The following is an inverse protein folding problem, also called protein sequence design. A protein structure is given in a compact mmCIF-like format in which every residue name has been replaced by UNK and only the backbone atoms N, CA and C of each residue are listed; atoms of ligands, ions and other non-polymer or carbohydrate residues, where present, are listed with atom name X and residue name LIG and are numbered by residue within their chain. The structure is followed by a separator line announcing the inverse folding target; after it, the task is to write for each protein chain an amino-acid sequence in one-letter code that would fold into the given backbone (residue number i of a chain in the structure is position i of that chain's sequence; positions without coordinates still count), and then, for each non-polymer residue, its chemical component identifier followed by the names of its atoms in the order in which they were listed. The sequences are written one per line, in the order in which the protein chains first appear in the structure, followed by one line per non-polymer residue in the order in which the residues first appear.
data_IF_249331196875
#
_entry.id   IF_249331196875
#
_cell.length_a   1.000
_cell.length_b   1.000
_cell.length_c   1.000
_cell.angle_alpha   90.00
_cell.angle_beta   90.00
_cell.angle_gamma   90.00
#
_symmetry.space_group_name_H-M   'P 1'
#
loop_
_entity.id
_entity.type
_entity.pdbx_description
1 polymer ?
#
# COMPACT_ATOMS: atom_id res chain seq x y z
N UNK A 1 -53.67 20.64 48.57
CA UNK A 1 -53.04 21.13 47.72
C UNK A 1 -51.79 20.81 46.67
N UNK A 2 -51.83 20.72 45.39
CA UNK A 2 -50.98 20.51 44.38
C UNK A 2 -49.54 20.82 44.02
N UNK A 3 -48.83 20.08 43.82
CA UNK A 3 -47.90 20.31 42.91
C UNK A 3 -47.67 18.81 42.39
N UNK A 4 -47.66 18.33 41.02
CA UNK A 4 -46.92 17.36 40.21
C UNK A 4 -45.80 17.87 39.60
N UNK A 5 -44.48 17.87 39.61
CA UNK A 5 -43.52 18.10 39.16
C UNK A 5 -43.24 17.20 37.95
N UNK A 6 -43.47 17.54 36.33
CA UNK A 6 -43.13 16.49 35.52
C UNK A 6 -41.28 16.97 35.40
N UNK A 7 -40.68 15.89 35.11
CA UNK A 7 -39.33 16.27 34.75
C UNK A 7 -39.10 16.11 33.60
N UNK A 8 -39.23 16.09 32.14
CA UNK A 8 -39.20 16.06 31.12
C UNK A 8 -38.24 15.38 30.38
N UNK A 9 -37.59 14.45 30.21
CA UNK A 9 -36.20 13.76 30.23
C UNK A 9 -35.65 14.43 28.93
N UNK A 10 -34.85 15.12 28.97
CA UNK A 10 -34.13 15.52 27.90
C UNK A 10 -33.31 14.69 26.80
N UNK A 11 -33.51 13.64 26.07
CA UNK A 11 -32.50 13.22 25.46
C UNK A 11 -31.93 14.23 24.28
N UNK A 12 -30.80 14.05 24.83
CA UNK A 12 -29.74 14.74 23.93
C UNK A 12 -29.63 13.19 22.62
N UNK A 13 -29.74 13.47 21.64
CA UNK A 13 -29.29 12.66 20.55
C UNK A 13 -28.21 13.63 20.03
N UNK A 14 -27.04 12.74 20.22
CA UNK A 14 -26.02 12.91 19.91
C UNK A 14 -25.92 12.62 18.55
N UNK A 15 -25.62 13.00 17.25
CA UNK A 15 -25.31 12.80 16.52
C UNK A 15 -24.19 13.19 15.75
N UNK A 16 -23.87 12.07 16.04
CA UNK A 16 -22.03 11.83 15.29
C UNK A 16 -21.99 12.13 14.42
N UNK A 17 -21.11 13.76 14.12
CA UNK A 17 -20.40 13.80 12.93
C UNK A 17 -19.26 13.21 12.47
N UNK A 18 -19.77 11.86 11.66
CA UNK A 18 -19.19 11.38 10.62
C UNK A 18 -17.92 12.12 9.88
N UNK A 19 -16.91 12.53 10.41
CA UNK A 19 -16.05 13.56 9.20
C UNK A 19 -15.80 12.62 8.41
N UNK A 20 -16.03 13.10 7.09
CA UNK A 20 -15.31 11.90 6.12
C UNK A 20 -13.58 11.96 6.36
N UNK A 21 -13.28 11.13 6.36
CA UNK A 21 -11.57 11.04 6.26
C UNK A 21 -11.11 11.70 5.35
N UNK A 22 -10.33 12.57 5.18
CA UNK A 22 -10.04 13.23 4.01
C UNK A 22 -9.07 12.09 3.19
N UNK A 23 -9.47 11.82 1.81
CA UNK A 23 -8.55 10.88 1.41
C UNK A 23 -7.54 11.72 0.80
N UNK A 24 -7.20 13.00 1.02
CA UNK A 24 -6.08 13.80 0.54
C UNK A 24 -5.08 13.28 0.81
N UNK A 25 -4.41 12.29 1.80
CA UNK A 25 -3.62 12.61 2.70
C UNK A 25 -2.27 11.45 1.74
N UNK A 26 -2.77 11.00 1.02
CA UNK A 26 -1.56 9.52 0.16
C UNK A 26 -0.96 9.85 -0.50
N UNK A 27 -1.16 11.09 -1.38
CA UNK A 27 -0.21 11.46 -2.31
C UNK A 27 0.20 12.77 -2.00
N UNK A 28 0.99 12.90 -0.77
CA UNK A 28 1.36 14.65 -0.39
C UNK A 28 2.61 14.38 -1.35
N UNK A 29 2.98 15.65 -1.45
CA UNK A 29 4.74 15.85 -1.80
C UNK A 29 5.27 16.65 -0.88
N UNK A 30 6.63 16.84 -1.13
CA UNK A 30 7.25 17.67 -0.51
C UNK A 30 7.41 19.40 -0.55
N UNK A 31 6.65 19.55 -2.05
CA UNK A 31 6.92 20.19 -2.75
C UNK A 31 5.69 21.57 -2.41
N UNK A 32 6.23 22.60 -1.76
CA UNK A 32 5.47 23.84 -1.08
C UNK A 32 5.15 23.66 0.46
N UNK A 33 5.74 22.14 1.16
CA UNK A 33 5.75 21.97 2.62
C UNK A 33 6.26 22.16 3.24
N UNK A 34 6.11 22.87 4.29
CA UNK A 34 6.93 23.55 5.95
C UNK A 34 7.66 22.48 6.28
N UNK A 35 7.56 21.05 6.00
CA UNK A 35 8.80 20.15 6.09
C UNK A 35 9.71 20.27 5.06
N UNK A 36 9.37 20.21 4.00
CA UNK A 36 10.58 20.21 2.75
C UNK A 36 11.66 19.74 3.11
N UNK A 37 12.44 20.62 3.45
CA UNK A 37 13.95 20.36 4.01
C UNK A 37 14.15 19.06 5.00
N UNK A 38 13.10 18.79 6.09
CA UNK A 38 12.95 17.43 7.12
C UNK A 38 13.15 16.48 5.89
N UNK A 39 12.09 16.30 4.92
CA UNK A 39 11.59 15.25 3.88
C UNK A 39 12.92 15.27 2.96
N UNK A 40 13.30 15.84 2.43
CA UNK A 40 14.45 15.67 1.48
C UNK A 40 15.57 15.28 2.05
N UNK A 41 16.03 15.85 3.55
CA UNK A 41 17.29 15.26 4.38
C UNK A 41 16.48 13.68 4.84
N UNK A 42 15.60 13.30 4.91
CA UNK A 42 15.45 11.64 5.46
C UNK A 42 15.61 11.31 4.14
N UNK A 43 15.14 11.46 2.97
CA UNK A 43 14.98 10.85 1.91
C UNK A 43 16.52 10.94 1.15
N UNK A 44 17.44 11.90 1.25
CA UNK A 44 19.18 11.85 0.75
C UNK A 44 19.49 10.65 1.99
N UNK A 45 19.15 10.63 3.46
CA UNK A 45 19.86 9.71 4.56
C UNK A 45 19.49 8.66 3.72
N UNK A 46 17.67 8.02 3.31
CA UNK A 46 17.39 6.65 3.52
C UNK A 46 18.01 6.28 1.92
N UNK A 47 17.96 6.63 0.83
CA UNK A 47 18.50 6.55 0.04
C UNK A 47 19.98 6.11 -0.56
N UNK A 48 20.98 6.85 0.62
CA UNK A 48 22.29 6.19 0.65
C UNK A 48 22.27 4.87 1.39
N UNK A 49 21.57 4.71 2.63
CA UNK A 49 21.47 2.96 2.76
C UNK A 49 20.98 2.23 1.67
N UNK A 50 19.54 2.86 1.17
CA UNK A 50 19.14 1.56 0.02
C UNK A 50 20.04 1.50 -0.87
N UNK A 51 21.41 2.14 -1.37
CA UNK A 51 22.22 1.86 -2.74
C UNK A 51 22.72 0.87 -1.50
N UNK A 52 23.13 1.13 -0.38
CA UNK A 52 24.66 -0.20 0.43
C UNK A 52 23.47 -1.22 0.24
N UNK A 53 22.22 -1.51 -0.05
CA UNK A 53 21.53 -2.47 1.12
C UNK A 53 21.37 -2.60 2.17
N UNK A 54 21.57 -1.16 2.75
CA UNK A 54 21.35 -2.03 4.13
C UNK A 54 19.47 -1.13 4.83
N UNK A 55 18.69 -2.01 4.43
CA UNK A 55 17.47 -1.78 4.65
C UNK A 55 17.35 -1.75 6.29
N UNK A 56 17.78 -2.07 7.10
CA UNK A 56 17.62 -1.76 8.75
C UNK A 56 18.07 -0.18 8.69
N UNK A 57 19.33 0.35 8.52
CA UNK A 57 19.64 1.61 8.96
C UNK A 57 18.60 2.83 7.44
N UNK A 58 18.49 2.13 6.57
CA UNK A 58 17.00 2.51 5.67
C UNK A 58 15.76 3.23 6.45
N UNK A 59 15.67 2.26 6.83
CA UNK A 59 13.79 1.98 7.69
C UNK A 59 13.34 3.19 8.41
N UNK A 60 14.23 3.99 9.70
CA UNK A 60 14.10 5.19 10.63
C UNK A 60 13.72 6.35 9.22
N UNK A 61 14.87 6.34 8.64
CA UNK A 61 14.69 7.54 7.69
C UNK A 61 13.60 7.65 6.37
N UNK A 62 13.87 6.65 5.63
CA UNK A 62 12.66 6.45 4.88
C UNK A 62 11.10 6.52 5.77
N UNK A 63 11.01 6.00 6.59
CA UNK A 63 9.28 5.68 7.60
C UNK A 63 9.53 7.59 7.25
N UNK A 64 10.58 8.30 8.02
CA UNK A 64 10.45 9.52 8.16
C UNK A 64 9.80 10.33 6.68
N UNK A 65 10.72 10.04 5.84
CA UNK A 65 10.20 10.67 4.75
C UNK A 65 8.92 10.85 3.99
N UNK A 66 8.46 9.38 4.24
CA UNK A 66 7.57 8.55 3.62
C UNK A 66 6.20 9.39 4.49
N UNK A 67 6.16 9.45 6.02
CA UNK A 67 5.18 10.06 7.02
C UNK A 67 4.96 11.69 6.15
N UNK A 68 5.72 12.23 5.98
CA UNK A 68 5.76 13.88 5.52
C UNK A 68 5.42 14.22 4.29
N UNK A 69 5.87 13.02 3.20
CA UNK A 69 5.93 13.22 1.49
C UNK A 69 5.59 12.03 1.22
N UNK A 70 4.66 10.83 1.03
CA UNK A 70 4.87 10.06 0.25
C UNK A 70 4.72 10.09 -1.20
N UNK A 71 4.44 11.21 -1.46
CA UNK A 71 4.61 10.93 -2.99
C UNK A 71 6.12 11.88 -3.48
N UNK A 72 7.07 12.12 -2.44
CA UNK A 72 8.22 12.35 -2.52
C UNK A 72 8.74 13.91 -3.33
N UNK A 73 8.76 14.03 -4.50
CA UNK A 73 9.13 15.47 -5.36
C UNK A 73 7.55 15.21 -5.90
N UNK A 74 6.69 14.15 -6.21
CA UNK A 74 5.52 14.31 -7.21
C UNK A 74 5.78 13.54 -8.50
N UNK A 75 7.34 13.25 -8.57
CA UNK A 75 8.08 12.81 -10.32
C UNK A 75 8.27 11.45 -10.30
N UNK A 76 9.01 11.05 -8.82
CA UNK A 76 9.16 9.08 -8.70
C UNK A 76 8.72 8.69 -7.43
N UNK A 77 8.41 7.35 -7.89
CA UNK A 77 7.79 6.79 -6.81
C UNK A 77 8.57 5.96 -5.88
N UNK A 78 9.93 6.58 -5.73
CA UNK A 78 11.00 6.01 -4.77
C UNK A 78 10.77 5.52 -3.50
N UNK A 79 9.72 6.21 -2.79
CA UNK A 79 9.41 6.40 -1.88
C UNK A 79 8.04 4.66 -1.59
N UNK A 80 7.74 4.78 -2.45
CA UNK A 80 6.69 3.46 -2.86
C UNK A 80 7.68 2.25 -2.88
N UNK A 81 8.20 2.25 -3.94
CA UNK A 81 9.32 1.31 -4.45
C UNK A 81 10.27 0.87 -3.13
N UNK A 82 10.98 1.91 -2.83
CA UNK A 82 11.51 1.98 -1.97
C UNK A 82 11.49 0.97 -0.25
N UNK A 83 10.35 1.52 0.26
CA UNK A 83 9.53 1.19 1.12
C UNK A 83 9.01 -0.36 0.87
N UNK A 84 8.56 -0.71 -0.40
CA UNK A 84 8.28 -2.47 -0.50
C UNK A 84 9.68 -3.05 -0.41
N UNK A 85 10.94 -2.54 -1.61
CA UNK A 85 12.14 -3.33 -1.02
C UNK A 85 12.07 -3.20 1.03
N UNK A 86 12.13 -2.37 1.78
CA UNK A 86 12.91 -2.86 3.31
C UNK A 86 11.71 -3.51 3.11
N UNK A 87 10.09 -3.32 3.43
CA UNK A 87 9.57 -4.43 3.98
C UNK A 87 9.45 -5.76 3.08
N UNK A 88 9.80 -6.31 1.62
CA UNK A 88 10.21 -7.11 1.65
C UNK A 88 11.34 -8.15 2.27
N UNK A 89 12.40 -7.02 2.92
CA UNK A 89 13.52 -7.64 3.58
C UNK A 89 12.84 -7.94 5.63
N UNK A 90 12.11 -6.79 5.65
CA UNK A 90 11.87 -7.74 6.60
C UNK A 90 10.75 -8.66 6.84
N UNK A 91 10.33 -8.70 5.98
CA UNK A 91 9.40 -9.77 5.94
C UNK A 91 10.21 -11.14 5.61
N UNK A 92 11.17 -11.61 4.96
CA UNK A 92 12.45 -12.54 4.83
C UNK A 92 12.96 -12.79 6.42
N UNK A 93 13.15 -12.00 6.82
CA UNK A 93 14.10 -11.57 8.13
C UNK A 93 13.14 -11.93 9.35
N UNK A 94 11.74 -11.86 9.59
CA UNK A 94 11.33 -12.24 10.52
C UNK A 94 10.67 -13.85 10.67
N UNK A 95 10.83 -14.28 11.76
CA UNK A 95 9.73 -15.67 11.61
C UNK A 95 8.62 -15.69 12.50
N UNK A 96 7.93 -14.20 13.33
CA UNK A 96 7.10 -13.72 13.70
C UNK A 96 5.84 -13.97 12.49
N UNK A 97 4.80 -14.79 12.63
CA UNK A 97 3.65 -15.20 11.72
C UNK A 97 2.46 -12.99 11.77
N UNK A 98 2.54 -12.60 12.98
CA UNK A 98 1.56 -12.02 12.75
C UNK A 98 2.71 -10.83 11.76
N UNK A 99 3.94 -10.59 12.31
CA UNK A 99 4.80 -9.39 11.39
C UNK A 99 4.90 -9.86 10.10
N UNK A 100 5.08 -10.85 9.95
CA UNK A 100 5.10 -11.89 8.20
C UNK A 100 3.58 -11.01 7.88
N UNK A 101 2.81 -11.28 8.54
CA UNK A 101 1.51 -11.12 7.66
C UNK A 101 1.45 -9.59 7.50
N UNK A 102 1.78 -8.77 8.64
CA UNK A 102 2.03 -7.17 8.84
C UNK A 102 2.49 -6.51 7.72
N UNK A 103 3.92 -7.07 7.75
CA UNK A 103 4.52 -6.56 6.06
C UNK A 103 3.99 -6.48 5.00
N UNK A 104 3.38 -7.74 4.68
CA UNK A 104 2.50 -8.59 3.61
C UNK A 104 1.74 -7.67 2.71
N UNK A 105 0.97 -7.06 3.81
CA UNK A 105 -0.37 -6.00 4.18
C UNK A 105 0.31 -4.73 4.01
N UNK A 106 1.34 -4.51 4.12
CA UNK A 106 2.20 -3.09 4.12
C UNK A 106 2.60 -3.10 2.72
N UNK A 107 3.34 -4.06 2.35
CA UNK A 107 3.87 -4.24 0.80
C UNK A 107 2.46 -3.84 -0.24
N UNK A 108 1.46 -4.47 0.29
CA UNK A 108 0.25 -4.61 -0.88
C UNK A 108 -0.27 -3.06 -0.88
N UNK A 109 -0.67 -2.25 0.33
CA UNK A 109 -0.74 -0.78 0.84
C UNK A 109 0.38 -0.13 0.02
N UNK A 110 1.60 -0.34 -0.13
CA UNK A 110 2.43 0.52 -0.60
C UNK A 110 2.04 0.19 -2.41
N UNK A 111 2.14 -0.61 -2.73
CA UNK A 111 1.81 -0.54 -4.39
C UNK A 111 0.53 -0.14 -4.60
N UNK A 112 -0.86 -0.53 -3.93
CA UNK A 112 -1.97 0.63 -3.82
C UNK A 112 -1.93 2.07 -4.54
N UNK A 113 -1.00 2.65 -3.44
CA UNK A 113 -0.81 4.22 -3.32
C UNK A 113 0.43 4.60 -4.55
N UNK A 114 1.18 3.74 -4.67
CA UNK A 114 1.69 3.71 -6.17
C UNK A 114 1.32 4.14 -7.19
N UNK A 115 0.22 3.32 -7.57
CA UNK A 115 -0.34 2.86 -8.41
C UNK A 115 -1.34 4.18 -8.53
N UNK A 116 -2.13 4.78 -7.36
CA UNK A 116 -3.28 5.91 -7.07
C UNK A 116 -2.18 7.42 -7.26
N UNK A 117 -0.74 7.32 -6.74
CA UNK A 117 -0.27 8.11 -7.00
C UNK A 117 0.95 8.69 -8.04
N UNK A 118 0.92 7.56 -9.19
CA UNK A 118 1.40 7.84 -9.73
C UNK A 118 0.98 6.43 -10.99
N UNK A 119 -0.13 6.89 -11.90
CA UNK A 119 -0.91 6.71 -12.85
C UNK A 119 0.09 5.82 -13.76
N UNK A 120 0.89 6.95 -14.42
CA UNK A 120 1.83 6.79 -15.61
C UNK A 120 2.35 5.33 -15.22
N UNK A 121 2.75 5.18 -13.92
CA UNK A 121 3.55 3.92 -13.65
C UNK A 121 2.51 2.72 -13.37
N UNK A 122 1.70 2.75 -13.57
CA UNK A 122 0.67 1.92 -12.91
C UNK A 122 0.54 0.46 -13.51
N UNK A 123 0.70 0.39 -14.70
CA UNK A 123 0.86 -1.01 -15.34
C UNK A 123 2.36 -1.93 -15.05
N UNK A 124 3.34 -0.59 -14.88
CA UNK A 124 4.49 -1.45 -13.97
C UNK A 124 4.66 -1.75 -13.10
N UNK A 125 3.78 -0.96 -11.72
CA UNK A 125 3.61 -1.40 -10.57
C UNK A 125 2.73 -2.22 -10.01
N UNK A 126 1.27 -2.50 -10.79
CA UNK A 126 0.61 -3.91 -11.06
C UNK A 126 1.42 -5.18 -11.62
N UNK A 127 2.19 -4.88 -12.00
CA UNK A 127 3.06 -6.66 -12.51
C UNK A 127 4.10 -6.11 -11.70
N UNK A 128 4.58 -5.65 -10.63
CA UNK A 128 5.81 -6.19 -9.29
C UNK A 128 4.89 -6.87 -8.24
N UNK A 129 3.57 -5.60 -8.77
CA UNK A 129 2.54 -6.42 -7.39
C UNK A 129 2.21 -7.88 -7.31
N UNK A 130 1.89 -8.25 -8.73
CA UNK A 130 1.52 -9.53 -8.94
C UNK A 130 2.58 -10.46 -8.82
N UNK A 131 3.62 -10.19 -9.26
CA UNK A 131 5.47 -10.66 -8.66
C UNK A 131 5.85 -10.84 -7.74
N UNK A 132 5.43 -9.62 -6.60
CA UNK A 132 5.34 -10.02 -5.24
C UNK A 132 4.39 -11.21 -4.33
N UNK A 133 2.90 -10.80 -4.77
CA UNK A 133 2.05 -11.96 -4.28
C UNK A 133 2.65 -13.17 -4.99
N UNK A 134 2.95 -13.46 -5.60
CA UNK A 134 3.00 -15.29 -6.33
C UNK A 134 4.65 -15.44 -5.75
N UNK A 135 5.69 -14.55 -5.85
CA UNK A 135 6.43 -15.63 -5.97
C UNK A 135 7.38 -15.25 -4.67
N UNK A 136 6.87 -13.74 -3.73
CA UNK A 136 7.73 -13.42 -2.35
C UNK A 136 6.98 -13.27 -1.53
N UNK A 137 5.90 -13.22 -1.33
CA UNK A 137 4.49 -13.08 -0.06
C UNK A 137 4.16 -14.62 -0.31
N UNK A 138 3.91 -15.24 -1.37
CA UNK A 138 3.03 -16.43 -1.61
C UNK A 138 1.93 -16.31 -1.22
N UNK A 139 1.24 -15.22 -1.11
CA UNK A 139 -0.21 -15.16 -0.78
C UNK A 139 -1.32 -15.76 -1.35
N UNK A 140 -2.30 -16.22 -0.93
CA UNK A 140 -3.71 -16.64 -1.32
C UNK A 140 -3.65 -16.94 -2.99
N UNK A 141 -4.18 -17.63 -3.61
CA UNK A 141 -4.17 -17.57 -4.89
C UNK A 141 -5.16 -16.78 -5.66
N UNK A 142 -6.14 -16.69 -4.94
CA UNK A 142 -7.55 -15.49 -5.17
C UNK A 142 -7.25 -14.34 -5.24
N UNK A 143 -5.99 -14.07 -4.06
CA UNK A 143 -5.60 -12.79 -3.98
C UNK A 143 -4.48 -11.97 -5.18
N UNK A 144 -3.76 -12.92 -5.47
CA UNK A 144 -2.92 -13.22 -6.80
C UNK A 144 -4.03 -13.40 -7.87
N UNK A 145 -4.73 -13.90 -8.26
CA UNK A 145 -5.43 -13.82 -9.11
C UNK A 145 -6.56 -12.71 -9.50
N UNK A 146 -6.78 -11.62 -8.57
CA UNK A 146 -7.64 -10.90 -8.38
C UNK A 146 -7.03 -9.47 -8.92
N UNK A 147 -5.47 -9.52 -8.20
CA UNK A 147 -4.90 -8.09 -8.78
C UNK A 147 -4.00 -8.52 -10.26
N UNK A 148 -3.83 -9.89 -10.66
CA UNK A 148 -3.27 -10.31 -11.90
C UNK A 148 -4.24 -10.31 -13.07
N UNK A 149 -5.69 -10.08 -12.68
CA UNK A 149 -6.82 -9.98 -13.43
C UNK A 149 -6.73 -8.42 -13.46
N UNK A 150 -6.90 -7.81 -12.65
CA UNK A 150 -6.84 -6.61 -12.63
C UNK A 150 -5.69 -5.46 -13.18
N UNK A 151 -4.52 -6.10 -12.94
CA UNK A 151 -3.34 -5.83 -14.12
C UNK A 151 -3.52 -5.65 -15.79
N UNK A 152 -3.96 -6.83 -15.84
CA UNK A 152 -4.24 -7.22 -17.36
C UNK A 152 -5.55 -6.40 -17.61
N UNK A 153 -6.39 -6.24 -17.52
CA UNK A 153 -7.52 -5.40 -17.41
C UNK A 153 -7.54 -3.67 -17.83
N UNK A 154 -6.81 -3.26 -16.33
CA UNK A 154 -6.47 -1.97 -16.28
C UNK A 154 -5.48 -1.79 -17.26
N UNK A 155 -4.16 -2.52 -17.82
CA UNK A 155 -2.83 -2.26 -18.09
C UNK A 155 -3.32 -2.62 -19.96
N UNK A 156 -3.72 -3.43 -20.17
CA UNK A 156 -3.66 -3.85 -21.97
C UNK A 156 -2.66 -4.44 -22.05
N UNK A 157 -2.68 -3.91 -23.32
CA UNK A 157 -1.60 -4.17 -24.28
C UNK A 157 0.04 -3.32 -23.27
N UNK A 158 0.18 -2.84 -22.34
CA UNK A 158 1.50 -2.40 -20.99
C UNK A 158 1.04 -3.59 -20.04
N UNK A 159 0.34 -4.28 -20.04
CA UNK A 159 1.02 -5.47 -18.98
C UNK A 159 2.07 -6.42 -19.15
N UNK A 160 2.57 -6.31 -18.03
CA UNK A 160 4.37 -6.50 -17.52
C UNK A 160 4.03 -8.01 -17.93
N UNK A 161 5.29 -8.43 -18.72
CA UNK A 161 5.41 -9.95 -18.78
C UNK A 161 5.57 -10.73 -17.87
N UNK A 162 5.74 -10.01 -16.49
CA UNK A 162 6.18 -10.48 -15.08
C UNK A 162 4.49 -11.59 -14.45
N UNK A 163 3.54 -10.57 -15.74
CA UNK A 163 2.29 -10.96 -14.70
C UNK A 163 1.36 -12.71 -15.65
N UNK A 164 2.12 -12.52 -17.00
CA UNK A 164 1.26 -14.10 -17.26
C UNK A 164 0.76 -15.06 -16.58
N UNK A 165 2.36 -15.49 -16.27
CA UNK A 165 3.31 -16.91 -15.86
C UNK A 165 2.05 -16.68 -14.49
N UNK A 166 2.25 -15.82 -13.41
CA UNK A 166 1.31 -15.56 -12.47
C UNK A 166 0.15 -16.31 -12.67
N UNK A 167 -0.77 -15.64 -13.53
CA UNK A 167 -2.05 -15.46 -13.77
C UNK A 167 -2.46 -16.61 -14.42
N UNK A 168 -2.24 -17.26 -15.05
CA UNK A 168 -2.14 -18.22 -15.69
C UNK A 168 -2.07 -19.80 -14.89
N UNK A 169 -1.12 -19.56 -13.92
CA UNK A 169 -1.04 -20.57 -12.64
C UNK A 169 -1.99 -20.91 -12.11
N UNK A 170 -2.53 -19.38 -11.46
CA UNK A 170 -3.70 -19.34 -10.00
C UNK A 170 -4.97 -19.00 -10.89
N UNK A 171 -4.56 -18.71 -12.31
CA UNK A 171 -6.50 -19.38 -13.06
C UNK A 171 -6.30 -20.74 -13.00
N UNK A 172 -5.62 -21.44 -13.89
CA UNK A 172 -6.05 -23.30 -14.11
C UNK A 172 -6.11 -23.34 -12.79
N UNK A 173 -5.43 -23.36 -11.07
CA UNK A 173 -5.55 -24.03 -10.42
C UNK A 173 -7.02 -23.51 -9.61
N UNK A 174 -7.64 -22.47 -9.50
CA UNK A 174 -9.06 -22.00 -8.91
C UNK A 174 -9.65 -22.58 -9.84
N UNK A 175 -9.62 -22.35 -11.11
CA UNK A 175 -10.38 -23.41 -12.18
C UNK A 175 -10.82 -24.68 -11.74
N UNK A 176 -9.53 -25.23 -11.46
CA UNK A 176 -9.58 -27.20 -11.02
C UNK A 176 -9.99 -26.92 -10.12
N UNK A 177 -10.90 -26.18 -8.67
CA UNK A 177 -11.23 -26.02 -7.69
C UNK A 177 -12.77 -25.94 -7.91
N UNK A 178 -13.21 -24.90 -8.24
CA UNK A 178 -14.14 -24.99 -9.01
C UNK A 178 -14.29 -23.62 -8.30
N UNK A 179 -13.89 -22.70 -8.02
CA UNK A 179 -13.88 -21.66 -7.32
C UNK A 179 -13.96 -20.13 -8.50
N UNK A 180 -13.43 -20.32 -10.35
CA UNK A 180 -13.52 -19.87 -11.18
C UNK A 180 -14.71 -20.68 -11.86
N UNK A 181 -15.74 -19.87 -12.87
CA UNK A 181 -16.42 -20.43 -13.42
C UNK A 181 -16.16 -20.56 -14.90
N UNK A 182 -16.44 -21.47 -15.66
CA UNK A 182 -16.50 -21.43 -17.25
C UNK A 182 -17.33 -20.04 -17.57
#
# INVERSE_FOLDING_TARGET
MKIKTWLAGMTLIVTALILPLQAGAQCETWINSPQKEQAENAHVLYRGFIKQKDYQAAYPYWKQAYTMAPAADGRRSSHFSDGIDIYRWMYQNTDDPKLKESYADTIVMLYEQWVQCYPNEKAYALGLEVYDLFYNLRRPYEEVYEIAKRAVEEAGDQTQYTVFVPYATVAVYLFSKEKLSK
#
